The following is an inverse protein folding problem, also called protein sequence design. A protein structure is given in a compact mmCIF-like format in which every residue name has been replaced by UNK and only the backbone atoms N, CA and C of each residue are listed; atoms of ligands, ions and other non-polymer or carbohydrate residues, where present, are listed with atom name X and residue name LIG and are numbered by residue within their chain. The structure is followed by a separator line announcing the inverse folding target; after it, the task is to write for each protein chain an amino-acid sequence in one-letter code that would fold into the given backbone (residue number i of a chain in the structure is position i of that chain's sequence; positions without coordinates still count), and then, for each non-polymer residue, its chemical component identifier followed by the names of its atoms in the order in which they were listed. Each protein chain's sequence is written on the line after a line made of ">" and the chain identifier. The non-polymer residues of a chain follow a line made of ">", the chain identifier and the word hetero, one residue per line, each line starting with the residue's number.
data_IF_589339214020
#
_entry.id   IF_589339214020
#
_cell.length_a   1.000
_cell.length_b   1.000
_cell.length_c   1.000
_cell.angle_alpha   90.00
_cell.angle_beta   90.00
_cell.angle_gamma   90.00
#
_symmetry.space_group_name_H-M   'P 1'
#
loop_
_entity.id
_entity.type
_entity.pdbx_description
1 polymer ?
#
# COMPACT_ATOMS: atom_id res chain seq x y z
N UNK A 1 8.01 -3.59 39.03
CA UNK A 1 7.10 -2.35 38.90
C UNK A 1 6.08 -2.97 38.08
N UNK A 2 4.80 -3.39 38.21
CA UNK A 2 3.59 -3.38 37.11
C UNK A 2 3.27 -2.05 36.64
N UNK A 3 3.11 -1.90 35.49
CA UNK A 3 2.65 -0.59 34.92
C UNK A 3 1.10 -1.05 35.19
N UNK A 4 0.26 0.02 34.97
CA UNK A 4 -1.16 -0.40 34.98
C UNK A 4 -1.40 0.70 34.25
N UNK A 5 -1.47 0.60 32.89
CA UNK A 5 -2.13 1.35 31.91
C UNK A 5 -3.09 0.61 30.78
N UNK A 6 -4.00 1.06 30.63
CA UNK A 6 -4.92 0.92 30.67
C UNK A 6 -5.25 1.46 28.28
N UNK A 7 -6.17 0.58 27.83
CA UNK A 7 -6.20 0.77 26.56
C UNK A 7 -6.50 2.01 26.07
N UNK A 8 -7.62 2.53 26.60
CA UNK A 8 -8.27 4.21 26.68
C UNK A 8 -7.62 5.06 27.57
N UNK A 9 -6.34 4.84 28.22
CA UNK A 9 -4.77 5.76 28.88
C UNK A 9 -4.00 5.72 27.42
N UNK A 10 -3.77 4.81 26.49
CA UNK A 10 -3.39 4.29 25.20
C UNK A 10 -4.14 5.52 24.18
N UNK A 11 -5.15 4.95 23.68
CA UNK A 11 -5.91 6.16 22.94
C UNK A 11 -5.79 7.63 23.38
N UNK A 12 -6.16 7.98 24.68
CA UNK A 12 -5.67 9.22 24.99
C UNK A 12 -4.65 9.75 24.71
N UNK A 13 -3.58 9.57 24.90
CA UNK A 13 -2.41 9.64 24.37
C UNK A 13 -2.35 9.80 23.09
N UNK A 14 -2.40 8.59 22.11
CA UNK A 14 -2.73 9.08 20.54
C UNK A 14 -3.11 10.00 20.18
N UNK A 15 -4.60 10.04 20.37
CA UNK A 15 -5.08 11.27 20.40
C UNK A 15 -4.36 12.95 20.68
N UNK A 16 -3.47 13.00 21.55
CA UNK A 16 -3.31 14.25 21.61
C UNK A 16 -1.73 14.35 21.17
N UNK A 17 -1.19 12.90 20.90
CA UNK A 17 -0.23 12.98 20.03
C UNK A 17 -0.53 13.90 18.74
N UNK A 18 -1.88 13.29 18.30
CA UNK A 18 -1.90 13.47 16.60
C UNK A 18 -2.62 14.98 16.72
N UNK A 19 -3.29 15.65 17.76
CA UNK A 19 -3.39 17.05 17.37
C UNK A 19 -2.63 18.14 18.03
N UNK A 20 -1.68 17.42 18.65
CA UNK A 20 -0.70 18.17 19.52
C UNK A 20 -1.74 19.01 20.61
N UNK A 21 -2.56 18.82 20.75
CA UNK A 21 -3.68 19.73 21.87
C UNK A 21 -4.56 19.13 22.56
N UNK A 22 -3.86 18.91 23.72
CA UNK A 22 -5.41 18.71 24.77
C UNK A 22 -6.59 18.87 24.77
N UNK A 23 -7.30 20.55 24.60
CA UNK A 23 -8.29 20.73 24.80
C UNK A 23 -8.91 20.14 22.69
N UNK A 24 -8.41 19.59 22.27
CA UNK A 24 -9.02 19.33 20.78
C UNK A 24 -8.68 17.67 21.22
N UNK A 25 -7.86 17.65 21.70
CA UNK A 25 -8.00 15.79 22.50
C UNK A 25 -9.71 15.36 23.19
N UNK A 26 -9.30 16.46 24.05
CA UNK A 26 -10.37 16.32 24.87
C UNK A 26 -11.97 16.06 24.16
N UNK A 27 -12.01 17.12 23.29
CA UNK A 27 -13.78 17.31 22.61
C UNK A 27 -13.38 15.58 21.61
N UNK A 28 -12.03 15.49 20.76
CA UNK A 28 -12.77 14.33 19.91
C UNK A 28 -12.93 13.28 21.32
N UNK A 29 -12.87 13.22 22.01
CA UNK A 29 -12.43 12.05 23.18
C UNK A 29 -13.66 12.30 23.88
N UNK A 30 -14.97 13.21 23.80
CA UNK A 30 -15.59 13.44 25.09
C UNK A 30 -15.47 13.93 26.29
N UNK A 31 -14.05 14.04 26.68
CA UNK A 31 -13.49 14.37 28.16
C UNK A 31 -13.09 15.69 28.18
N UNK A 32 -13.02 15.92 29.59
CA UNK A 32 -12.65 17.56 30.13
C UNK A 32 -10.71 17.35 29.53
N UNK A 33 -10.65 18.65 29.70
CA UNK A 33 -8.73 18.75 29.31
C UNK A 33 -8.34 18.23 30.52
N UNK A 34 -8.78 18.86 31.85
CA UNK A 34 -8.49 17.70 32.86
C UNK A 34 -8.22 16.31 32.94
N UNK A 35 -9.25 15.76 32.50
CA UNK A 35 -9.13 14.41 32.62
C UNK A 35 -8.09 14.07 31.59
N UNK A 36 -7.79 14.48 30.41
CA UNK A 36 -7.06 13.92 29.50
C UNK A 36 -5.66 14.72 30.10
N UNK A 37 -5.29 15.63 30.63
CA UNK A 37 -4.24 16.04 31.22
C UNK A 37 -3.44 14.74 32.38
N UNK A 38 -4.72 14.29 33.17
CA UNK A 38 -4.21 13.25 34.36
C UNK A 38 -4.19 12.07 34.05
N UNK A 39 -4.88 11.85 32.25
CA UNK A 39 -4.34 10.45 31.94
C UNK A 39 -3.13 10.44 31.77
N UNK A 40 -2.63 11.44 30.79
CA UNK A 40 -1.29 11.85 30.14
C UNK A 40 -0.32 11.61 31.87
N UNK A 41 -1.06 12.53 32.17
CA UNK A 41 0.70 12.45 33.73
C UNK A 41 0.68 10.95 34.29
N UNK A 42 -0.52 10.07 34.47
CA UNK A 42 -0.61 8.63 34.81
C UNK A 42 0.72 8.00 33.94
N UNK A 43 0.60 7.90 32.30
CA UNK A 43 1.29 7.51 31.44
C UNK A 43 2.38 7.64 31.32
N UNK A 44 3.33 8.79 31.59
CA UNK A 44 4.30 9.72 31.83
C UNK A 44 4.78 8.82 33.14
N UNK A 45 4.39 9.12 34.17
CA UNK A 45 4.74 8.57 35.79
C UNK A 45 5.18 6.70 35.72
N UNK A 46 4.07 6.44 34.56
CA UNK A 46 3.90 4.86 34.49
C UNK A 46 5.75 4.37 33.28
N UNK A 47 6.08 4.98 32.48
CA UNK A 47 7.13 5.03 31.61
C UNK A 47 7.70 5.85 32.59
N UNK A 48 8.54 6.81 33.65
CA UNK A 48 9.13 7.43 34.29
C UNK A 48 9.56 8.32 33.09
N UNK A 49 9.01 8.79 31.89
CA UNK A 49 9.39 9.78 30.83
C UNK A 49 8.32 10.38 30.82
N UNK A 50 9.11 12.23 30.49
CA UNK A 50 7.88 13.02 29.63
C UNK A 50 7.94 12.88 28.31
N UNK A 51 6.74 12.42 27.84
CA UNK A 51 6.36 12.06 26.27
C UNK A 51 5.93 13.11 25.65
N UNK A 52 5.63 14.65 26.28
CA UNK A 52 5.71 15.72 25.88
C UNK A 52 5.98 16.62 26.57
N UNK A 53 6.55 17.73 25.55
CA UNK A 53 7.51 18.89 25.84
C UNK A 53 5.46 20.22 26.06
N UNK A 54 5.22 20.63 26.97
CA UNK A 54 4.52 21.80 26.98
C UNK A 54 5.12 23.05 27.18
N UNK A 55 4.75 24.36 26.52
CA UNK A 55 4.92 25.19 26.71
C UNK A 55 3.89 26.32 26.58
N UNK A 56 4.00 27.41 27.08
CA UNK A 56 2.34 28.21 27.15
C UNK A 56 2.11 28.53 25.58
N UNK A 57 2.57 27.95 24.76
CA UNK A 57 2.24 28.41 23.06
C UNK A 57 2.41 27.03 22.41
N UNK A 58 2.95 25.95 23.03
CA UNK A 58 2.94 25.04 22.01
C UNK A 58 3.20 23.66 22.77
N UNK A 59 2.84 22.14 22.21
CA UNK A 59 2.71 20.98 22.35
C UNK A 59 3.17 19.95 21.75
N UNK A 60 4.69 19.48 21.97
CA UNK A 60 5.09 18.66 20.95
C UNK A 60 5.34 17.47 21.61
N UNK A 61 5.61 16.46 20.63
CA UNK A 61 6.26 15.15 22.01
C UNK A 61 7.79 15.01 21.98
N UNK A 62 8.04 14.60 22.75
CA UNK A 62 9.33 14.42 23.13
C UNK A 62 10.49 12.97 22.01
N UNK A 63 11.52 12.64 22.22
CA UNK A 63 12.08 11.66 21.75
C UNK A 63 11.59 10.34 22.10
N UNK A 64 11.02 9.99 23.45
CA UNK A 64 10.44 9.28 24.15
C UNK A 64 8.83 9.04 23.79
N UNK A 65 8.51 10.74 23.36
CA UNK A 65 6.79 10.15 23.15
C UNK A 65 7.03 9.52 21.94
N UNK A 66 7.58 9.84 20.79
CA UNK A 66 7.62 9.51 19.29
C UNK A 66 7.79 8.09 19.18
N UNK A 67 8.47 7.31 20.18
CA UNK A 67 8.41 6.27 20.12
C UNK A 67 7.32 5.54 20.91
N UNK A 68 6.91 6.26 22.31
CA UNK A 68 5.75 5.71 22.57
C UNK A 68 4.44 6.06 21.77
N UNK A 69 4.71 6.63 20.48
CA UNK A 69 3.44 6.56 19.82
C UNK A 69 3.36 5.59 19.08
N UNK A 70 4.50 5.13 18.20
CA UNK A 70 4.86 3.57 17.10
C UNK A 70 4.29 2.54 18.70
N UNK A 71 4.57 2.21 19.59
CA UNK A 71 4.49 1.51 20.18
C UNK A 71 2.69 1.42 21.02
N UNK A 72 2.51 2.44 21.27
CA UNK A 72 0.88 2.47 21.49
C UNK A 72 0.41 2.28 20.62
N UNK A 73 0.75 2.55 19.46
CA UNK A 73 -0.34 2.09 18.18
C UNK A 73 -0.39 0.46 18.21
N UNK A 74 1.36 0.18 18.29
CA UNK A 74 1.05 -1.26 17.63
C UNK A 74 -0.17 -2.48 18.59
N UNK A 75 0.34 -1.64 20.14
CA UNK A 75 -0.09 -2.79 21.17
C UNK A 75 -1.99 -2.55 21.06
N UNK A 76 -2.48 -0.84 20.68
CA UNK A 76 -3.81 -1.12 20.06
C UNK A 76 -4.28 -1.84 18.91
N UNK A 77 -3.50 -1.77 17.98
CA UNK A 77 -4.20 -2.81 17.27
C UNK A 77 -4.18 -3.97 17.34
N UNK A 78 -2.83 -4.84 17.86
CA UNK A 78 -3.01 -6.14 18.77
C UNK A 78 -3.82 -6.49 19.54
N UNK A 79 -4.91 -5.41 20.19
CA UNK A 79 -5.46 -5.48 21.42
C UNK A 79 -6.93 -5.33 20.41
N UNK A 80 -7.23 -4.46 19.28
CA UNK A 80 -8.76 -4.32 18.73
C UNK A 80 -8.49 -5.81 18.52
N UNK A 81 -7.20 -6.47 17.42
CA UNK A 81 -7.48 -7.61 16.83
C UNK A 81 -8.01 -8.39 17.44
N UNK A 82 -7.27 -8.69 18.90
CA UNK A 82 -7.59 -9.81 19.36
C UNK A 82 -9.36 -10.20 20.65
N UNK A 83 -9.63 -8.51 20.14
CA UNK A 83 -11.00 -8.30 20.40
C UNK A 83 -11.91 -8.66 19.54
N UNK A 84 -11.49 -8.40 18.26
CA UNK A 84 -12.22 -8.89 16.82
C UNK A 84 -12.34 -10.27 16.59
N UNK A 85 -11.23 -10.91 16.99
CA UNK A 85 -10.95 -12.61 17.27
C UNK A 85 -12.11 -12.93 17.86
N UNK A 86 -12.42 -12.84 19.05
CA UNK A 86 -13.08 -13.02 19.91
C UNK A 86 -14.52 -12.76 19.97
N UNK A 87 -15.03 -11.50 18.75
CA UNK A 87 -15.99 -11.43 18.58
C UNK A 87 -16.82 -12.02 17.38
N UNK A 88 -15.20 -12.44 16.30
CA UNK A 88 -15.75 -13.25 14.83
C UNK A 88 -15.97 -14.53 14.88
N UNK A 89 -15.49 -15.32 16.11
CA UNK A 89 -15.75 -16.56 16.86
C UNK A 89 -17.26 -16.66 17.00
N UNK A 90 -18.23 -15.74 17.17
CA UNK A 90 -19.42 -15.88 17.01
C UNK A 90 -20.42 -15.34 15.65
N UNK A 91 -19.68 -14.75 15.05
CA UNK A 91 -20.79 -13.88 14.02
C UNK A 91 -19.77 -13.25 13.17
N UNK A 92 -19.49 -13.49 11.61
CA UNK A 92 -19.43 -13.12 10.70
C UNK A 92 -20.10 -11.79 10.01
N UNK A 93 -20.53 -11.18 10.60
CA UNK A 93 -21.85 -10.11 10.81
C UNK A 93 -21.19 -8.68 11.55
N UNK A 94 -19.93 -8.76 12.08
CA UNK A 94 -19.51 -7.60 12.02
C UNK A 94 -18.18 -7.11 12.37
N UNK A 95 -17.52 -6.51 11.72
CA UNK A 95 -16.07 -6.53 11.74
C UNK A 95 -15.18 -5.11 11.05
N UNK A 96 -14.19 -5.59 10.51
CA UNK A 96 -13.55 -4.75 9.34
C UNK A 96 -12.26 -5.06 8.62
N UNK A 97 -12.22 -5.10 7.51
CA UNK A 97 -10.66 -5.51 6.73
C UNK A 97 -10.25 -4.43 5.95
N UNK A 98 -9.04 -4.23 6.25
CA UNK A 98 -7.82 -3.07 6.19
C UNK A 98 -7.53 -3.56 5.21
N UNK A 99 -7.02 -2.94 3.77
CA UNK A 99 -5.86 -3.35 2.80
C UNK A 99 -4.99 -2.64 2.23
N UNK A 100 -4.16 -2.30 2.31
CA UNK A 100 -2.65 -2.07 1.28
C UNK A 100 -2.98 -2.64 0.19
N UNK A 101 -2.58 -1.45 -1.04
CA UNK A 101 -2.26 -2.36 -2.85
C UNK A 101 -1.88 -1.29 -3.22
N UNK A 102 -0.97 -1.72 -4.03
CA UNK A 102 -0.35 -0.95 -5.05
C UNK A 102 -0.77 -0.01 -5.93
N UNK A 103 -1.10 0.90 -6.60
CA UNK A 103 -2.22 1.52 -6.66
C UNK A 103 -2.54 1.13 -8.12
N UNK A 104 -1.76 0.57 -9.34
CA UNK A 104 -2.14 -0.58 -10.38
C UNK A 104 -3.58 -1.32 -10.01
N UNK A 105 -3.10 -2.07 -9.18
CA UNK A 105 -4.03 -3.27 -8.27
C UNK A 105 -4.91 -2.93 -7.31
N UNK A 106 -4.93 -1.33 -6.82
CA UNK A 106 -5.80 -0.77 -5.99
C UNK A 106 -6.82 -0.04 -7.06
N UNK A 107 -6.46 0.09 -8.25
CA UNK A 107 -7.52 0.45 -8.94
C UNK A 107 -8.10 -0.73 -10.29
N UNK A 108 -7.26 -1.59 -10.67
CA UNK A 108 -7.50 -2.51 -11.06
C UNK A 108 -8.85 -3.51 -10.75
N UNK A 109 -7.98 -4.11 -9.81
CA UNK A 109 -8.35 -5.19 -8.52
C UNK A 109 -9.14 -4.95 -7.81
N UNK A 110 -8.97 -4.11 -6.76
CA UNK A 110 -9.79 -4.27 -5.38
C UNK A 110 -11.33 -3.74 -5.66
N UNK A 111 -11.67 -2.91 -6.84
CA UNK A 111 -13.23 -2.50 -6.71
C UNK A 111 -14.49 -3.60 -7.07
N UNK A 112 -13.56 -4.70 -7.74
CA UNK A 112 -14.29 -5.92 -8.27
C UNK A 112 -14.60 -6.75 -7.40
N UNK A 113 -13.28 -6.65 -5.96
CA UNK A 113 -12.80 -7.63 -5.10
C UNK A 113 -13.63 -7.11 -3.74
N UNK A 114 -13.88 -5.84 -3.89
CA UNK A 114 -14.84 -4.89 -2.75
C UNK A 114 -16.33 -5.19 -2.80
N UNK A 115 -16.91 -5.35 -4.06
CA UNK A 115 -17.65 -5.29 -4.68
C UNK A 115 -18.42 -6.82 -4.31
N UNK A 116 -17.76 -7.68 -4.67
CA UNK A 116 -18.26 -9.22 -4.56
C UNK A 116 -18.37 -9.49 -3.14
N UNK A 117 -17.03 -9.09 -2.28
CA UNK A 117 -16.69 -9.43 -0.68
C UNK A 117 -18.10 -8.24 0.21
N UNK A 118 -18.52 -7.32 -0.19
CA UNK A 118 -19.80 -6.25 0.28
C UNK A 118 -20.96 -6.67 0.09
N UNK A 119 -20.85 -7.53 -1.48
CA UNK A 119 -22.34 -8.21 -1.72
C UNK A 119 -22.44 -9.62 -0.40
N UNK A 120 -21.47 -10.81 0.01
CA UNK A 120 -21.10 -11.32 0.53
C UNK A 120 -21.48 -11.29 2.64
N UNK A 121 -20.85 -10.17 2.59
CA UNK A 121 -20.55 -9.49 3.99
C UNK A 121 -20.84 -8.34 4.14
N UNK A 122 -22.06 -8.10 4.14
CA UNK A 122 -22.56 -6.72 4.13
C UNK A 122 -21.92 -5.87 5.27
N UNK A 123 -22.00 -6.27 6.49
CA UNK A 123 -21.62 -5.69 7.39
C UNK A 123 -20.31 -5.58 8.02
N UNK A 124 -19.56 -5.55 7.46
CA UNK A 124 -18.08 -6.03 7.35
C UNK A 124 -17.49 -4.38 6.72
N UNK A 125 -17.09 -3.52 7.39
CA UNK A 125 -16.53 -2.64 6.91
C UNK A 125 -14.92 -2.40 6.09
N UNK A 126 -15.31 -2.01 4.79
CA UNK A 126 -13.52 -2.35 4.16
C UNK A 126 -13.05 -1.20 3.99
N UNK A 127 -11.47 -1.14 4.04
CA UNK A 127 -10.51 0.18 4.11
C UNK A 127 -9.58 -0.02 2.89
N UNK A 128 -9.50 -0.26 2.15
CA UNK A 128 -8.40 0.15 1.17
C UNK A 128 -7.74 1.66 1.30
N UNK A 129 -6.12 1.32 1.47
CA UNK A 129 -4.93 1.73 1.57
C UNK A 129 -4.20 2.32 0.12
N UNK A 130 -4.50 2.59 -0.89
CA UNK A 130 -3.98 3.12 -2.08
C UNK A 130 -2.57 3.50 -1.38
N UNK A 131 -1.41 2.52 -1.82
CA UNK A 131 0.15 2.77 -1.65
C UNK A 131 1.05 1.84 -2.05
N UNK A 132 2.42 2.80 -1.91
CA UNK A 132 3.60 1.87 -2.85
C UNK A 132 4.20 1.11 -1.72
N UNK A 133 5.09 0.07 -2.41
CA UNK A 133 5.54 -1.17 -1.72
C UNK A 133 6.23 -0.78 -0.38
N UNK A 134 6.62 -0.04 -0.03
CA UNK A 134 7.79 0.88 1.39
C UNK A 134 7.10 0.84 2.52
N UNK A 135 5.68 1.84 2.29
CA UNK A 135 4.68 2.29 2.87
C UNK A 135 3.45 1.08 3.11
N UNK A 136 3.43 -0.02 2.23
CA UNK A 136 2.88 -1.01 2.70
C UNK A 136 2.86 -2.00 3.20
N UNK A 137 4.51 -2.17 3.14
CA UNK A 137 5.09 -3.12 4.35
C UNK A 137 5.05 -2.46 5.67
N UNK A 138 5.45 -0.91 6.35
CA UNK A 138 5.38 -0.63 7.32
C UNK A 138 4.11 -0.61 7.79
N UNK A 139 2.93 -0.62 7.11
CA UNK A 139 1.48 -0.56 7.21
C UNK A 139 1.19 -2.01 7.79
N UNK A 140 1.49 -2.90 7.24
CA UNK A 140 1.42 -4.75 7.37
C UNK A 140 2.44 -4.49 8.97
N UNK A 141 3.45 -3.99 9.27
CA UNK A 141 4.29 -3.94 10.46
C UNK A 141 3.76 -3.38 11.39
N UNK A 142 3.17 -2.69 11.21
CA UNK A 142 2.41 -1.54 12.57
C UNK A 142 0.40 -2.28 12.98
N UNK A 143 0.45 -3.27 12.25
CA UNK A 143 -0.61 -3.80 11.86
C UNK A 143 -1.95 -2.55 12.01
N UNK A 144 -1.63 -1.89 11.17
CA UNK A 144 -2.57 -0.52 10.56
C UNK A 144 -3.59 -1.22 9.33
N UNK A 145 -3.21 -2.22 8.80
CA UNK A 145 -3.65 -3.39 8.01
C UNK A 145 -3.58 -4.55 8.13
N UNK A 146 -4.62 -5.58 7.56
CA UNK A 146 -5.21 -7.24 7.68
C UNK A 146 -3.81 -7.61 6.98
N UNK A 147 -3.35 -6.88 5.30
CA UNK A 147 -2.25 -7.66 4.61
C UNK A 147 -2.56 -6.45 3.84
N UNK A 148 -1.62 -6.44 2.89
CA UNK A 148 -1.17 -6.05 1.75
C UNK A 148 -1.10 -6.99 0.55
N UNK A 149 -1.10 -6.35 -0.46
CA UNK A 149 -0.71 -6.64 -2.10
C UNK A 149 0.24 -5.81 -2.74
N UNK A 150 1.07 -6.87 -2.43
CA UNK A 150 2.57 -5.43 -2.91
C UNK A 150 3.84 -6.52 -3.73
N UNK A 151 4.68 -6.60 -4.48
CA UNK A 151 5.31 -6.52 -4.90
C UNK A 151 6.51 -7.09 -3.20
N UNK A 152 7.12 -8.78 -4.08
CA UNK A 152 7.93 -9.12 -3.26
C UNK A 152 9.02 -8.43 -2.80
N UNK A 153 9.68 -7.98 -1.71
CA UNK A 153 10.96 -7.40 -1.03
C UNK A 153 11.14 -8.33 -0.16
N UNK A 154 12.63 -8.97 -0.32
CA UNK A 154 13.53 -9.94 0.75
C UNK A 154 14.39 -8.56 1.55
N UNK A 155 13.63 -7.48 2.01
CA UNK A 155 14.21 -6.68 3.22
C UNK A 155 13.09 -7.00 4.13
N UNK A 156 12.21 -7.50 3.94
CA UNK A 156 11.29 -7.41 4.56
C UNK A 156 10.81 -9.13 5.06
N UNK A 157 11.91 -9.65 5.69
CA UNK A 157 11.70 -11.28 6.00
C UNK A 157 10.88 -11.63 7.27
N UNK A 158 10.77 -10.70 8.04
CA UNK A 158 9.95 -10.66 9.32
C UNK A 158 8.31 -11.01 8.64
N UNK A 159 8.00 -10.40 7.32
CA UNK A 159 6.00 -10.93 6.88
C UNK A 159 6.46 -12.31 6.34
N UNK A 160 4.94 -12.33 6.38
CA UNK A 160 4.76 -13.62 5.30
C UNK A 160 4.44 -13.12 4.26
N UNK A 161 5.11 -13.91 2.94
CA UNK A 161 4.68 -13.49 1.85
C UNK A 161 4.13 -14.70 0.97
N UNK A 162 3.02 -14.48 0.43
CA UNK A 162 2.41 -15.61 -0.32
C UNK A 162 2.35 -15.26 -2.00
N UNK A 163 3.23 -15.43 -2.92
CA UNK A 163 2.90 -15.47 -4.24
C UNK A 163 1.59 -15.37 -4.73
N UNK A 164 1.02 -14.39 -5.71
CA UNK A 164 0.06 -14.53 -5.86
C UNK A 164 0.15 -15.21 -8.35
N UNK A 165 0.62 -14.04 -8.37
CA UNK A 165 1.25 -13.46 -9.60
C UNK A 165 2.47 -13.32 -10.41
N UNK A 166 3.24 -13.13 -11.61
CA UNK A 166 3.59 -12.58 -12.07
C UNK A 166 3.25 -11.26 -13.04
N UNK A 167 3.66 -10.04 -12.67
CA UNK A 167 3.59 -8.73 -13.34
C UNK A 167 4.73 -8.00 -14.49
N UNK A 168 4.13 -8.78 -15.50
CA UNK A 168 5.18 -8.21 -16.78
C UNK A 168 5.19 -6.65 -17.11
N UNK A 169 6.67 -6.50 -17.62
CA UNK A 169 6.60 -5.32 -18.25
C UNK A 169 6.36 -4.86 -19.34
N UNK A 170 5.56 -3.86 -19.54
CA UNK A 170 5.19 -3.57 -21.41
C UNK A 170 5.85 -1.95 -21.54
N UNK A 171 6.27 -1.47 -22.70
CA UNK A 171 6.44 -0.55 -22.97
C UNK A 171 5.32 0.11 -23.36
N UNK A 172 4.92 1.30 -22.87
CA UNK A 172 3.76 2.19 -23.11
C UNK A 172 4.69 3.01 -24.19
N UNK A 173 3.67 3.70 -25.10
CA UNK A 173 4.54 4.75 -25.98
C UNK A 173 2.82 5.37 -26.79
N UNK A 174 3.16 6.39 -27.50
CA UNK A 174 2.46 7.14 -28.24
C UNK A 174 2.12 6.08 -29.73
N UNK A 175 0.56 6.18 -30.05
CA UNK A 175 0.37 5.36 -31.17
C UNK A 175 1.55 5.28 -32.43
N UNK A 176 1.79 6.21 -32.47
CA UNK A 176 2.68 6.66 -33.74
C UNK A 176 4.49 6.37 -33.48
N UNK A 177 4.77 6.13 -32.50
CA UNK A 177 6.24 6.16 -32.16
C UNK A 177 6.64 5.05 -33.11
N UNK A 178 8.23 4.84 -33.37
CA UNK A 178 8.71 4.04 -34.58
C UNK A 178 8.83 2.41 -33.94
N UNK A 179 8.86 2.49 -32.75
CA UNK A 179 8.15 0.87 -31.75
C UNK A 179 7.33 0.65 -31.46
N UNK A 180 5.84 1.41 -32.17
CA UNK A 180 4.56 0.63 -31.97
C UNK A 180 4.73 -0.45 -32.71
N UNK A 181 5.13 -0.65 -34.09
CA UNK A 181 4.60 -2.06 -34.82
C UNK A 181 4.45 -2.96 -34.05
N UNK A 182 3.60 -4.40 -34.21
CA UNK A 182 2.95 -4.79 -33.56
C UNK A 182 3.68 -6.47 -33.10
N UNK A 183 5.57 -6.29 -33.27
CA UNK A 183 6.26 -6.87 -32.43
C UNK A 183 6.73 -6.84 -30.85
N UNK A 184 7.17 -8.04 -30.00
CA UNK A 184 7.35 -7.46 -28.92
C UNK A 184 8.60 -6.57 -28.96
N UNK A 185 9.73 -5.98 -28.26
CA UNK A 185 10.53 -4.91 -28.52
C UNK A 185 11.70 -5.59 -27.22
N UNK A 186 12.49 -5.85 -27.70
CA UNK A 186 13.90 -6.26 -27.22
C UNK A 186 13.94 -4.76 -25.99
N UNK A 187 14.49 -5.39 -24.97
CA UNK A 187 14.38 -4.25 -24.15
C UNK A 187 15.98 -3.22 -23.91
N UNK A 188 16.74 -3.76 -24.73
CA UNK A 188 17.64 -2.90 -24.85
C UNK A 188 17.33 -1.84 -26.56
N UNK A 189 16.14 -2.02 -27.22
CA UNK A 189 16.03 -1.28 -28.09
C UNK A 189 15.33 0.34 -27.25
N UNK A 190 14.48 -0.29 -26.46
CA UNK A 190 13.61 1.11 -25.92
C UNK A 190 14.71 1.91 -24.65
N UNK A 191 16.30 1.54 -24.37
CA UNK A 191 17.10 2.61 -24.41
C UNK A 191 17.73 3.34 -24.58
N UNK A 192 17.08 3.45 -25.97
CA UNK A 192 17.43 4.66 -27.12
C UNK A 192 16.53 5.91 -27.31
N UNK A 193 15.48 5.68 -26.44
CA UNK A 193 14.43 7.18 -25.68
C UNK A 193 14.26 7.19 -25.11
N UNK A 194 14.17 8.96 -25.08
CA UNK A 194 13.74 9.18 -23.58
C UNK A 194 12.67 8.63 -22.80
N UNK A 195 12.84 8.01 -21.46
CA UNK A 195 12.09 7.60 -20.23
C UNK A 195 11.36 8.41 -19.66
N UNK A 196 10.04 8.72 -19.50
CA UNK A 196 8.69 8.88 -18.43
C UNK A 196 8.97 7.67 -17.48
N UNK A 197 9.58 7.82 -15.94
CA UNK A 197 9.71 6.74 -15.17
C UNK A 197 8.85 7.54 -13.56
N UNK A 198 8.79 6.55 -12.85
CA UNK A 198 8.35 6.20 -12.01
C UNK A 198 9.45 6.89 -11.03
N UNK A 199 9.43 7.95 -9.78
CA UNK A 199 10.35 8.05 -8.85
C UNK A 199 10.81 7.01 -7.79
N UNK A 200 11.76 7.17 -7.34
CA UNK A 200 12.87 6.14 -6.26
C UNK A 200 11.73 6.76 -5.36
N UNK A 201 11.66 5.58 -4.15
CA UNK A 201 11.82 4.36 -4.44
C UNK A 201 10.83 3.38 -4.62
N UNK A 202 10.35 3.14 -6.09
CA UNK A 202 9.13 2.52 -6.21
C UNK A 202 9.67 1.25 -7.05
N UNK A 203 8.82 0.26 -6.87
CA UNK A 203 9.06 -1.30 -7.24
C UNK A 203 9.30 -1.09 -8.85
N UNK A 204 8.76 -0.27 -9.61
CA UNK A 204 8.73 -0.19 -10.92
C UNK A 204 9.85 0.38 -11.44
N UNK A 205 10.48 1.19 -11.01
CA UNK A 205 11.71 2.27 -11.01
C UNK A 205 12.95 1.19 -11.01
N UNK A 206 12.87 0.24 -9.66
CA UNK A 206 13.32 -0.91 -9.61
C UNK A 206 13.84 -1.72 -10.70
N UNK A 207 12.80 -2.21 -11.01
CA UNK A 207 12.55 -3.47 -11.86
C UNK A 207 13.34 -2.98 -12.78
N UNK A 208 13.22 -1.92 -13.53
CA UNK A 208 13.51 -0.93 -15.02
C UNK A 208 15.07 -1.26 -14.49
N UNK A 209 15.45 -0.25 -13.56
CA UNK A 209 16.64 -0.16 -13.49
C UNK A 209 17.68 -1.37 -13.33
N UNK A 210 17.25 -2.46 -12.79
CA UNK A 210 17.96 -3.71 -12.78
C UNK A 210 18.14 -4.40 -13.97
N UNK A 211 16.85 -4.56 -14.91
CA UNK A 211 17.13 -4.97 -16.35
C UNK A 211 17.64 -3.90 -17.25
N UNK A 212 17.68 -2.65 -16.60
CA UNK A 212 18.76 -2.11 -17.53
C UNK A 212 20.48 -2.23 -17.13
N UNK A 213 20.72 -2.45 -15.97
CA UNK A 213 21.69 -2.80 -15.24
C UNK A 213 22.61 -4.11 -16.11
N UNK A 214 21.78 -4.84 -16.45
CA UNK A 214 22.33 -6.02 -16.98
C UNK A 214 22.62 -5.83 -18.35
N UNK A 215 22.37 -4.51 -18.60
CA UNK A 215 22.72 -4.61 -20.37
C UNK A 215 24.16 -3.55 -20.47
N UNK A 216 24.58 -3.81 -19.18
CA UNK A 216 25.42 -2.59 -18.30
C UNK A 216 25.15 -1.18 -18.59
N UNK A 217 24.01 -0.58 -18.89
CA UNK A 217 23.83 0.73 -18.69
C UNK A 217 22.76 0.63 -17.59
N UNK A 218 24.08 2.15 -17.00
CA UNK A 218 22.67 3.15 -15.85
C UNK A 218 21.33 3.35 -16.38
N UNK A 219 19.96 3.17 -15.75
CA UNK A 219 19.04 3.66 -16.23
C UNK A 219 18.98 5.34 -15.52
N UNK A 220 18.91 5.83 -16.70
CA UNK A 220 18.30 7.76 -16.27
C UNK A 220 17.45 8.06 -16.93
N UNK A 221 16.55 7.83 -16.73
CA UNK A 221 15.61 8.28 -17.33
C UNK A 221 15.02 10.18 -17.23
N UNK A 222 14.55 10.53 -18.79
CA UNK A 222 14.52 12.13 -19.14
C UNK A 222 13.73 12.68 -17.85
N UNK A 223 12.55 12.06 -17.84
CA UNK A 223 11.65 12.79 -16.54
C UNK A 223 11.27 11.27 -15.51
N UNK A 224 10.85 12.22 -14.20
CA UNK A 224 10.71 11.28 -13.17
C UNK A 224 9.82 11.97 -12.41
N UNK A 225 8.44 10.98 -12.41
CA UNK A 225 6.99 11.53 -11.62
C UNK A 225 6.73 10.62 -10.65
N UNK A 226 5.99 10.98 -9.81
CA UNK A 226 5.31 10.29 -8.83
C UNK A 226 3.84 9.62 -9.07
N UNK A 227 3.45 9.85 -9.97
CA UNK A 227 2.04 8.86 -10.45
C UNK A 227 1.82 8.64 -11.53
N UNK A 228 1.18 7.70 -11.72
CA UNK A 228 1.05 6.74 -13.16
C UNK A 228 0.26 7.55 -14.37
N UNK A 229 -1.09 8.04 -13.84
CA UNK A 229 -1.75 8.96 -14.42
C UNK A 229 -0.69 9.65 -15.18
N UNK A 230 0.14 10.25 -14.25
CA UNK A 230 1.16 11.74 -15.23
C UNK A 230 2.65 10.76 -15.88
N UNK A 231 3.02 9.99 -15.83
CA UNK A 231 3.45 8.99 -16.89
C UNK A 231 2.67 8.72 -17.79
N UNK A 232 1.71 8.76 -17.79
CA UNK A 232 0.94 8.54 -19.29
C UNK A 232 0.41 10.00 -20.07
N UNK A 233 0.18 10.38 -19.56
CA UNK A 233 -0.10 11.94 -19.57
C UNK A 233 1.32 12.55 -20.80
N UNK A 234 2.71 12.11 -19.89
CA UNK A 234 4.03 12.73 -20.31
C UNK A 234 4.20 12.12 -21.77
N UNK A 235 3.65 10.41 -22.01
CA UNK A 235 3.87 9.76 -22.72
C UNK A 235 2.95 10.37 -23.82
N UNK A 236 1.45 10.56 -23.66
CA UNK A 236 0.63 11.27 -24.70
C UNK A 236 1.19 11.96 -25.17
N UNK A 237 1.80 13.22 -24.64
CA UNK A 237 2.26 14.53 -24.84
C UNK A 237 3.72 14.17 -25.82
N UNK A 238 4.08 13.07 -25.78
CA UNK A 238 5.40 12.79 -26.65
C UNK A 238 6.71 13.04 -26.04
N UNK A 239 6.72 13.17 -24.57
CA UNK A 239 8.08 13.60 -23.76
C UNK A 239 8.84 12.22 -23.95
N UNK A 240 8.22 11.15 -24.02
CA UNK A 240 9.71 9.94 -24.13
C UNK A 240 8.26 8.50 -23.94
N UNK A 241 9.14 7.28 -23.45
CA UNK A 241 8.33 6.17 -23.39
C UNK A 241 8.45 5.72 -22.34
N UNK A 242 7.58 4.74 -21.60
CA UNK A 242 7.56 4.22 -20.48
C UNK A 242 7.30 2.50 -20.25
N UNK A 243 8.30 2.45 -19.37
CA UNK A 243 8.25 0.92 -19.22
C UNK A 243 7.30 0.77 -17.98
N UNK A 244 6.19 0.15 -17.86
CA UNK A 244 5.32 -0.33 -16.99
C UNK A 244 4.96 -1.64 -16.37
N UNK A 245 4.94 -2.10 -15.42
CA UNK A 245 4.23 -3.01 -15.11
C UNK A 245 2.50 -3.48 -16.42
N UNK A 246 2.38 -4.43 -16.78
CA UNK A 246 1.16 -4.53 -17.93
C UNK A 246 0.16 -4.28 -17.03
N UNK A 247 -0.54 -4.84 -15.64
CA UNK A 247 -1.54 -3.79 -15.18
C UNK A 247 -1.51 -2.35 -14.57
N UNK A 248 -0.29 -2.26 -14.31
CA UNK A 248 0.12 -0.30 -14.33
C UNK A 248 -0.72 0.47 -15.62
N UNK A 249 -0.19 -0.36 -17.11
CA UNK A 249 -0.16 0.15 -18.24
C UNK A 249 -1.63 -0.03 -18.81
N UNK A 250 -2.42 -1.31 -18.29
CA UNK A 250 -3.94 -1.38 -18.29
C UNK A 250 -4.53 -0.01 -17.48
N UNK A 251 -4.21 0.29 -16.23
CA UNK A 251 -5.26 1.15 -15.79
C UNK A 251 -4.80 2.55 -16.45
N UNK A 252 -3.79 3.12 -16.84
CA UNK A 252 -3.21 4.30 -17.43
C UNK A 252 -3.72 4.02 -19.06
N UNK A 253 -4.42 2.99 -19.57
CA UNK A 253 -4.58 3.05 -21.00
C UNK A 253 -5.68 3.81 -21.81
N UNK A 254 -5.17 5.15 -22.48
CA UNK A 254 -6.08 5.86 -23.56
C UNK A 254 -6.28 5.47 -24.73
N UNK A 255 -7.00 6.21 -25.30
CA UNK A 255 -6.95 6.51 -27.19
C UNK A 255 -5.75 7.34 -27.41
N UNK A 256 -4.96 6.76 -27.89
CA UNK A 256 -3.64 7.46 -28.73
C UNK A 256 -2.17 6.73 -28.04
N UNK A 257 -2.39 5.59 -27.12
CA UNK A 257 -1.54 4.89 -26.19
C UNK A 257 -1.47 3.94 -26.57
N UNK A 258 -0.30 3.24 -27.21
CA UNK A 258 -0.16 1.41 -27.58
C UNK A 258 0.97 0.91 -26.41
N UNK A 259 0.50 -0.09 -25.82
CA UNK A 259 1.32 -0.59 -25.11
C UNK A 259 2.38 -2.34 -25.90
N UNK A 260 3.44 -2.42 -25.91
CA UNK A 260 4.06 -3.37 -26.66
C UNK A 260 4.73 -4.65 -25.37
N UNK A 261 4.99 -5.44 -25.79
CA UNK A 261 5.34 -6.35 -24.49
C UNK A 261 7.35 -5.87 -24.58
N UNK A 262 7.81 -6.15 -22.98
CA UNK A 262 9.13 -5.97 -23.56
C UNK A 262 9.91 -7.55 -23.39
N UNK A 263 10.86 -7.77 -24.30
CA UNK A 263 11.11 -8.84 -24.29
C UNK A 263 13.43 -8.81 -24.05
N UNK A 264 13.88 -9.60 -23.68
CA UNK A 264 15.47 -9.78 -23.57
C UNK A 264 15.82 -8.72 -23.15
N UNK A 265 15.73 -8.90 -21.30
CA UNK A 265 14.74 -9.32 -20.43
C UNK A 265 13.06 -9.60 -20.63
N UNK A 266 12.74 -10.58 -20.63
CA UNK A 266 11.44 -10.13 -19.95
C UNK A 266 11.31 -9.56 -18.45
N UNK A 267 11.25 -8.77 -18.00
CA UNK A 267 10.96 -8.37 -16.93
C UNK A 267 9.44 -8.81 -15.98
N UNK A 268 9.85 -9.54 -15.01
CA UNK A 268 8.56 -9.95 -14.20
C UNK A 268 8.75 -9.05 -12.42
N UNK A 269 7.73 -8.75 -12.49
CA UNK A 269 7.58 -8.40 -10.85
C UNK A 269 6.52 -9.80 -10.19
N UNK A 270 6.96 -10.25 -9.36
CA UNK A 270 6.54 -11.01 -8.65
C UNK A 270 5.32 -10.03 -7.77
N UNK A 271 4.12 -10.74 -7.68
CA UNK A 271 2.80 -9.82 -6.63
C UNK A 271 2.58 -10.91 -6.06
N UNK A 272 2.36 -10.54 -4.46
CA UNK A 272 1.59 -11.44 -2.99
C UNK A 272 1.29 -10.80 -2.54
N UNK A 273 0.40 -11.66 -1.54
CA UNK A 273 -0.48 -10.99 -0.62
C UNK A 273 1.02 -11.42 0.30
N UNK A 274 0.96 -10.00 1.56
CA UNK A 274 1.62 -9.64 2.55
C UNK A 274 0.85 -9.53 3.92
N UNK A 275 1.90 -10.34 4.63
CA UNK A 275 0.83 -10.28 6.47
C UNK A 275 2.05 -10.53 7.18
N UNK A 276 1.80 -10.23 8.78
CA UNK A 276 2.85 -10.27 9.32
C UNK A 276 2.64 -12.01 10.21
N UNK A 277 4.00 -11.95 10.00
CA UNK A 277 3.93 -13.82 10.30
C UNK A 277 4.11 -13.98 11.69
N UNK A 278 3.87 -13.31 13.11
CA UNK A 278 3.10 -13.54 14.19
C UNK A 278 1.73 -13.65 14.66
N UNK A 279 1.14 -13.31 13.78
CA UNK A 279 -0.06 -13.51 13.89
C UNK A 279 -1.25 -14.25 12.32
N UNK A 280 -1.93 -14.69 12.61
CA UNK A 280 -2.68 -15.13 11.52
C UNK A 280 -3.84 -13.99 11.21
N UNK A 281 -4.53 -14.22 10.29
CA UNK A 281 -5.09 -12.71 9.42
C UNK A 281 -6.78 -13.08 10.26
N UNK A 282 -7.46 -12.51 10.60
CA UNK A 282 -8.90 -12.62 11.23
C UNK A 282 -9.34 -13.36 9.69
N UNK A 283 -10.78 -13.81 10.82
CA UNK A 283 -11.81 -14.59 9.76
C UNK A 283 -12.03 -13.70 8.68
N UNK A 284 -12.58 -12.68 8.57
CA UNK A 284 -12.85 -11.78 8.21
C UNK A 284 -11.87 -11.30 6.86
N UNK A 285 -10.39 -11.20 7.24
CA UNK A 285 -9.16 -10.77 6.44
C UNK A 285 -9.12 -12.54 5.57
N UNK A 286 -9.05 -13.55 6.52
CA UNK A 286 -8.44 -14.52 5.31
C UNK A 286 -9.64 -14.85 4.19
N UNK A 287 -10.79 -14.42 4.78
CA UNK A 287 -11.94 -14.40 3.78
C UNK A 287 -11.93 -13.71 2.38
N UNK A 288 -11.58 -12.26 2.48
CA UNK A 288 -11.34 -11.21 1.81
C UNK A 288 -9.69 -12.02 1.16
N UNK A 289 -8.50 -12.54 1.39
CA UNK A 289 -7.37 -13.26 0.97
C UNK A 289 -7.54 -14.43 0.22
N UNK A 290 -8.82 -15.47 0.68
CA UNK A 290 -9.27 -16.57 0.01
C UNK A 290 -9.97 -16.43 -1.44
N UNK A 291 -10.84 -14.96 -1.34
CA UNK A 291 -11.57 -14.37 -2.46
C UNK A 291 -10.94 -13.87 -3.60
N UNK A 292 -9.75 -13.27 -2.86
CA UNK A 292 -8.55 -12.40 -4.07
C UNK A 292 -7.89 -14.04 -4.55
N UNK A 293 -7.53 -14.88 -4.20
CA UNK A 293 -6.83 -16.24 -4.39
C UNK A 293 -7.59 -16.32 -5.74
N UNK A 294 -9.12 -16.59 -5.24
CA UNK A 294 -10.17 -17.15 -6.30
C UNK A 294 -9.89 -16.51 -7.44
N UNK A 295 -10.10 -15.11 -7.24
CA UNK A 295 -10.54 -14.36 -8.41
C UNK A 295 -9.29 -14.26 -9.20
N UNK A 296 -7.27 -14.33 -8.84
CA UNK A 296 -6.86 -13.94 -9.15
C UNK A 296 -6.56 -16.00 -10.28
N UNK A 297 -6.97 -17.13 -9.30
CA UNK A 297 -6.85 -18.33 -10.29
C UNK A 297 -7.67 -18.36 -11.29
N UNK A 298 -9.12 -17.57 -11.35
CA UNK A 298 -9.97 -17.12 -12.24
C UNK A 298 -8.94 -16.41 -14.28
N UNK A 299 -8.31 -15.89 -13.33
CA UNK A 299 -7.34 -15.51 -14.48
C UNK A 299 -7.89 -13.87 -14.74
N UNK A 300 -8.15 -13.06 -13.54
CA UNK A 300 -8.54 -11.89 -13.63
C UNK A 300 -7.16 -10.68 -13.67
N UNK A 301 -5.93 -11.32 -13.65
CA UNK A 301 -5.08 -10.81 -13.87
C UNK A 301 -3.93 -11.28 -14.86
N UNK A 302 -4.53 -12.06 -16.00
CA UNK A 302 -3.84 -12.68 -17.18
C UNK A 302 -4.23 -10.89 -18.41
N UNK A 303 -2.62 -11.27 -19.03
CA UNK A 303 -3.44 -10.28 -20.06
C UNK A 303 -3.80 -9.99 -21.24
N UNK A 304 -4.32 -10.82 -21.19
CA UNK A 304 -5.85 -10.96 -22.19
C UNK A 304 -7.46 -10.67 -22.28
N UNK A 305 -7.16 -10.23 -21.15
CA UNK A 305 -8.55 -9.71 -20.79
C UNK A 305 -8.74 -8.28 -21.11
N UNK A 306 -8.17 -7.69 -21.80
CA UNK A 306 -8.04 -6.62 -22.62
C UNK A 306 -9.57 -6.85 -23.80
N UNK A 307 -10.61 -6.82 -23.58
CA UNK A 307 -11.62 -6.91 -24.57
C UNK A 307 -11.96 -5.65 -25.23
N UNK A 308 -11.05 -6.09 -26.72
CA UNK A 308 -11.22 -4.83 -27.92
C UNK A 308 -12.63 -4.35 -28.16
N UNK A 309 -13.82 -4.34 -27.76
CA UNK A 309 -14.91 -4.36 -27.92
C UNK A 309 -14.98 -2.75 -27.24
N UNK A 310 -14.20 -2.28 -26.16
CA UNK A 310 -15.07 -0.94 -25.64
C UNK A 310 -13.74 0.20 -26.63
N UNK A 311 -13.50 -0.01 -27.53
CA UNK A 311 -12.82 1.17 -28.19
C UNK A 311 -13.28 0.97 -29.62
N UNK A 312 -14.99 1.04 -29.76
CA UNK A 312 -15.55 1.31 -31.24
C UNK A 312 -16.14 2.69 -30.61
#
# INVERSE_FOLDING_TARGET
>A
MKVDLSTHDLRTFLSVAGTLSFSQAATQLHLSQSAVSSIVLRIEAAVQARLFQRTTRKVSLTAAGEQFVTDATEVLARFDAAVGAVRDISQLRSGSVAVAALPSFAAKLMPDLFAAYSARYPDIRLRLIDTLSAPAFALVQRGEVDFALTAADPAYADLTYQSLTEDRFVLLMPRGHPLAGGAPIPFASCLAYPHVSMSHPTSVRQYVAAAALQHGVQFSPAYEVDHLMTVAAMVMAGCGVAALPSVAAAVVAQAGLVQRDLVDPVIRRPIGLVWRADRDLSPAARAMADLLLDRVGEGLLTPDVINPSILS
#
